data_IF_536802656714
#
_entry.id   IF_536802656714
#
_cell.length_a   1.000
_cell.length_b   1.000
_cell.length_c   1.000
_cell.angle_alpha   90.00
_cell.angle_beta   90.00
_cell.angle_gamma   90.00
#
_symmetry.space_group_name_H-M   'P 1'
#
loop_
_entity.id
_entity.type
_entity.pdbx_description
1 polymer ?
#
# COMPACT_ATOMS: atom_id res chain seq x y z
N UNK A 1 -28.32 -23.10 -30.45
CA UNK A 1 -29.06 -22.17 -29.71
C UNK A 1 -29.71 -22.15 -28.22
N UNK A 2 -29.60 -23.30 -27.74
CA UNK A 2 -29.71 -23.57 -25.87
C UNK A 2 -28.96 -23.52 -24.84
N UNK A 3 -27.41 -23.81 -25.61
CA UNK A 3 -26.46 -24.23 -25.14
C UNK A 3 -25.13 -23.04 -24.79
N UNK A 4 -25.70 -21.66 -25.65
CA UNK A 4 -24.71 -20.06 -24.98
C UNK A 4 -25.80 -19.42 -24.46
N UNK A 5 -27.23 -19.71 -23.52
CA UNK A 5 -27.45 -19.71 -22.58
C UNK A 5 -27.23 -19.34 -21.18
N UNK A 6 -26.57 -20.95 -20.90
CA UNK A 6 -26.51 -21.81 -20.15
C UNK A 6 -25.03 -21.71 -19.40
N UNK A 7 -23.81 -20.61 -20.22
CA UNK A 7 -22.99 -20.70 -19.95
C UNK A 7 -22.53 -19.14 -19.46
N UNK A 8 -23.67 -18.54 -19.55
CA UNK A 8 -24.00 -16.53 -19.13
C UNK A 8 -24.46 -16.54 -17.85
N UNK A 9 -24.90 -17.60 -17.07
CA UNK A 9 -25.20 -17.64 -16.02
C UNK A 9 -24.24 -17.76 -14.78
N UNK A 10 -22.76 -18.09 -14.96
CA UNK A 10 -21.98 -18.23 -14.30
C UNK A 10 -21.78 -17.06 -13.43
N UNK A 11 -21.47 -16.59 -12.62
CA UNK A 11 -21.29 -15.30 -11.52
C UNK A 11 -19.98 -14.53 -12.37
N UNK A 12 -19.28 -15.11 -12.60
CA UNK A 12 -17.91 -14.00 -13.09
C UNK A 12 -17.96 -14.19 -14.68
N UNK A 13 -19.01 -14.45 -15.47
CA UNK A 13 -19.37 -14.16 -16.73
C UNK A 13 -20.43 -12.92 -16.81
N UNK A 14 -21.08 -13.22 -15.37
CA UNK A 14 -22.05 -12.09 -15.36
C UNK A 14 -21.27 -10.53 -15.17
N UNK A 15 -19.87 -10.84 -13.85
CA UNK A 15 -19.23 -10.12 -13.76
C UNK A 15 -18.63 -9.36 -14.79
N UNK A 16 -17.80 -9.65 -15.71
CA UNK A 16 -16.82 -10.08 -16.84
C UNK A 16 -17.66 -9.17 -17.72
N UNK A 17 -18.85 -10.02 -18.32
CA UNK A 17 -19.87 -8.93 -19.00
C UNK A 17 -20.49 -7.27 -18.64
N UNK A 18 -20.58 -7.32 -17.50
CA UNK A 18 -21.04 -6.14 -16.52
C UNK A 18 -19.96 -5.07 -17.09
N UNK A 19 -18.61 -5.10 -16.40
CA UNK A 19 -17.34 -4.47 -16.55
C UNK A 19 -17.46 -4.13 -18.01
N UNK A 20 -17.40 -4.87 -19.18
CA UNK A 20 -17.41 -4.63 -20.53
C UNK A 20 -18.82 -3.82 -21.20
N UNK A 21 -19.63 -4.26 -20.48
CA UNK A 21 -21.02 -2.86 -21.26
C UNK A 21 -21.00 -1.93 -20.59
N UNK A 22 -20.45 -1.61 -19.75
CA UNK A 22 -19.95 -0.05 -19.26
C UNK A 22 -18.97 1.12 -19.55
N UNK A 23 -18.49 0.16 -20.62
CA UNK A 23 -17.45 0.96 -20.81
C UNK A 23 -17.51 2.04 -21.88
N UNK A 24 -18.66 1.47 -22.73
CA UNK A 24 -19.73 2.91 -23.62
C UNK A 24 -20.26 3.61 -22.57
N UNK A 25 -20.66 3.63 -21.09
CA UNK A 25 -21.52 4.48 -20.71
C UNK A 25 -20.17 5.48 -19.37
N UNK A 26 -19.10 5.30 -19.55
CA UNK A 26 -17.79 6.04 -19.66
C UNK A 26 -16.68 6.49 -20.28
N UNK A 27 -17.47 6.33 -21.75
CA UNK A 27 -16.70 7.00 -22.58
C UNK A 27 -14.96 6.41 -22.83
N UNK A 28 -14.88 5.54 -22.64
CA UNK A 28 -13.29 4.52 -22.84
C UNK A 28 -13.59 3.00 -23.29
N UNK A 29 -12.55 2.50 -23.79
CA UNK A 29 -12.34 1.35 -24.78
C UNK A 29 -11.08 0.13 -24.01
N UNK A 30 -11.58 -0.89 -24.61
CA UNK A 30 -10.50 -2.06 -23.94
C UNK A 30 -9.02 -1.50 -24.01
N UNK A 31 -8.56 -1.16 -24.95
CA UNK A 31 -7.59 -0.96 -24.98
C UNK A 31 -6.93 0.13 -24.28
N UNK A 32 -7.60 1.32 -23.79
CA UNK A 32 -7.36 2.23 -22.77
C UNK A 32 -7.76 1.46 -21.31
N UNK A 33 -8.32 1.05 -21.36
CA UNK A 33 -8.16 0.39 -19.81
C UNK A 33 -7.37 -0.49 -19.36
N UNK A 34 -7.01 -1.64 -20.82
CA UNK A 34 -5.67 -2.23 -20.50
C UNK A 34 -4.47 -1.64 -20.02
N UNK A 35 -3.89 -0.79 -21.50
CA UNK A 35 -3.29 0.67 -20.97
C UNK A 35 -2.64 1.02 -19.81
N UNK A 36 -4.41 1.64 -19.12
CA UNK A 36 -4.45 2.32 -17.85
C UNK A 36 -4.18 1.39 -16.99
N UNK A 37 -4.53 -0.19 -16.89
CA UNK A 37 -4.22 -0.95 -15.53
C UNK A 37 -2.63 -1.31 -16.30
N UNK A 38 -2.03 -1.63 -17.46
CA UNK A 38 -0.42 -1.56 -17.26
C UNK A 38 0.05 -0.63 -16.67
N UNK A 39 -0.53 0.96 -16.59
CA UNK A 39 0.32 1.95 -16.37
C UNK A 39 0.04 2.06 -14.65
N UNK A 40 -1.23 1.85 -13.83
CA UNK A 40 -1.26 1.79 -12.47
C UNK A 40 -0.12 1.01 -11.89
N UNK A 41 -0.32 -0.79 -12.55
CA UNK A 41 0.30 -1.49 -12.27
C UNK A 41 2.22 -1.51 -11.98
N UNK A 42 2.74 -0.27 -13.23
CA UNK A 42 4.15 -0.08 -13.32
C UNK A 42 4.24 0.90 -11.76
N UNK A 43 3.20 1.71 -11.84
CA UNK A 43 3.67 2.76 -10.56
C UNK A 43 3.41 2.27 -9.36
N UNK A 44 2.79 1.36 -9.16
CA UNK A 44 2.42 0.78 -7.60
C UNK A 44 3.68 -0.51 -7.65
N UNK A 45 4.00 -1.07 -8.80
CA UNK A 45 4.74 -2.72 -8.74
C UNK A 45 5.93 -2.65 -7.83
N UNK A 46 6.39 -1.44 -7.33
CA UNK A 46 7.30 -1.47 -6.10
C UNK A 46 7.29 -1.91 -4.85
N UNK A 47 5.93 -2.40 -4.50
CA UNK A 47 4.92 -2.70 -3.12
C UNK A 47 5.95 -4.65 -3.40
N UNK A 48 6.31 -4.76 -4.67
CA UNK A 48 6.82 -6.51 -4.82
C UNK A 48 7.46 -6.55 -3.72
N UNK A 49 8.29 -5.90 -4.15
CA UNK A 49 9.82 -5.58 -3.51
C UNK A 49 10.30 -4.94 -2.24
N UNK A 50 9.30 -3.78 -1.58
CA UNK A 50 9.15 -3.44 -0.31
C UNK A 50 8.50 -3.77 0.43
N UNK A 51 7.53 -4.65 0.19
CA UNK A 51 6.69 -5.28 1.40
C UNK A 51 7.32 -6.81 1.84
N UNK A 52 8.00 -7.26 0.99
CA UNK A 52 8.29 -8.14 1.54
C UNK A 52 10.05 -8.16 2.19
N UNK A 53 10.46 -7.20 1.86
CA UNK A 53 11.62 -6.57 2.77
C UNK A 53 11.43 -5.82 3.97
N UNK A 54 10.17 -5.55 4.56
CA UNK A 54 9.87 -4.67 5.39
C UNK A 54 9.52 -5.70 6.32
N UNK A 55 8.25 -6.49 5.64
CA UNK A 55 7.92 -7.45 6.66
C UNK A 55 8.93 -8.71 7.07
N UNK A 56 9.68 -9.36 6.23
CA UNK A 56 11.13 -10.13 6.37
C UNK A 56 11.74 -9.67 7.63
N UNK A 57 11.92 -8.46 8.03
CA UNK A 57 12.57 -7.88 8.91
C UNK A 57 11.24 -8.60 11.01
N UNK A 58 10.52 -9.19 10.59
CA UNK A 58 9.74 -9.81 11.68
C UNK A 58 10.13 -11.45 11.74
N UNK A 59 10.51 -11.59 10.67
CA UNK A 59 11.02 -13.09 10.88
C UNK A 59 10.16 -13.88 10.23
N UNK A 60 9.52 -13.53 9.63
CA UNK A 60 8.58 -14.26 8.20
C UNK A 60 9.71 -14.72 7.47
N UNK A 61 8.85 -15.31 6.02
CA UNK A 61 9.70 -15.99 5.04
C UNK A 61 9.33 -14.86 4.14
N UNK A 62 10.57 -14.40 3.53
CA UNK A 62 11.06 -13.29 2.29
C UNK A 62 10.08 -13.94 1.09
N UNK A 63 10.07 -15.30 0.95
CA UNK A 63 9.53 -15.99 -1.10
C UNK A 63 8.00 -15.81 -0.29
N UNK A 64 7.62 -16.64 0.99
CA UNK A 64 6.65 -16.49 0.85
C UNK A 64 5.38 -15.11 1.49
N UNK A 65 5.80 -13.86 1.72
CA UNK A 65 5.44 -12.62 1.88
C UNK A 65 5.63 -12.28 0.34
N UNK A 66 6.08 -12.49 -0.73
CA UNK A 66 6.36 -12.08 -1.89
C UNK A 66 5.21 -12.80 -2.80
N UNK A 67 5.08 -13.96 -2.50
CA UNK A 67 3.98 -14.75 -2.83
C UNK A 67 2.81 -14.06 -2.54
N UNK A 68 2.55 -14.12 -0.89
CA UNK A 68 1.22 -13.58 -0.39
C UNK A 68 1.28 -12.35 -0.66
N UNK A 69 2.02 -11.02 -1.04
CA UNK A 69 1.78 -10.06 -1.42
C UNK A 69 1.31 -9.70 -2.83
N UNK A 70 1.20 -10.46 -3.82
CA UNK A 70 0.96 -10.61 -5.52
C UNK A 70 -0.41 -11.14 -5.21
N UNK A 71 -0.33 -12.31 -4.50
CA UNK A 71 -1.28 -13.09 -4.48
C UNK A 71 -2.80 -11.93 -3.99
N UNK A 72 -2.52 -11.28 -2.80
CA UNK A 72 -3.22 -10.66 -2.03
C UNK A 72 -3.70 -9.35 -2.82
N UNK A 73 -2.66 -8.90 -3.69
CA UNK A 73 -2.98 -7.41 -4.35
C UNK A 73 -3.64 -8.08 -5.37
N UNK A 74 -3.22 -9.17 -6.39
CA UNK A 74 -4.57 -9.45 -7.02
C UNK A 74 -5.81 -9.60 -7.01
N UNK A 75 -5.78 -10.74 -5.94
CA UNK A 75 -7.41 -11.09 -5.33
C UNK A 75 -8.23 -9.53 -4.92
N UNK A 76 -7.38 -8.51 -4.39
CA UNK A 76 -7.89 -7.14 -3.75
C UNK A 76 -8.31 -6.25 -5.29
N UNK A 77 -7.55 -6.67 -5.73
CA UNK A 77 -7.93 -5.67 -7.74
C UNK A 77 -9.31 -6.27 -8.32
N UNK A 78 -9.31 -8.37 -8.28
CA UNK A 78 -10.47 -8.69 -9.04
C UNK A 78 -11.74 -8.28 -8.19
N UNK A 79 -11.54 -8.16 -6.93
CA UNK A 79 -12.98 -8.28 -5.83
C UNK A 79 -12.89 -5.95 -6.28
N UNK A 80 -12.19 -5.38 -6.15
CA UNK A 80 -12.41 -4.02 -6.68
C UNK A 80 -12.96 -4.00 -8.14
N UNK A 81 -11.98 -4.65 -9.30
CA UNK A 81 -12.32 -4.70 -10.29
C UNK A 81 -13.97 -4.92 -10.90
N UNK A 82 -14.36 -6.02 -10.44
CA UNK A 82 -15.78 -6.90 -10.83
C UNK A 82 -16.81 -6.72 -9.41
N UNK A 83 -16.75 -6.26 -8.64
CA UNK A 83 -17.45 -5.97 -7.52
C UNK A 83 -17.98 -4.08 -7.40
N UNK A 84 -16.79 -3.48 -7.38
CA UNK A 84 -16.98 -1.97 -7.41
C UNK A 84 -17.36 -1.43 -9.26
N UNK A 85 -16.52 -1.81 -9.44
CA UNK A 85 -16.18 -1.57 -11.04
C UNK A 85 -15.64 -0.48 -11.32
N UNK A 86 -14.53 -0.22 -10.31
CA UNK A 86 -13.37 1.22 -9.84
C UNK A 86 -11.66 0.78 -10.53
N UNK A 87 -11.84 2.02 -11.25
CA UNK A 87 -10.36 1.71 -12.10
C UNK A 87 -9.13 1.96 -10.77
N UNK A 88 -9.02 1.31 -9.54
CA UNK A 88 -8.34 1.76 -8.48
C UNK A 88 -7.39 0.05 -8.08
N UNK A 89 -6.38 0.25 -8.43
CA UNK A 89 -5.14 -0.97 -7.58
C UNK A 89 -5.14 -0.90 -5.86
N UNK A 90 -5.38 -2.12 -5.69
CA UNK A 90 -5.13 -2.48 -4.37
C UNK A 90 -3.63 -3.12 -3.96
N UNK A 91 -2.84 -2.92 -2.99
CA UNK A 91 -2.17 -4.10 -2.67
C UNK A 91 -2.10 -3.52 -0.84
N UNK A 92 -0.81 -4.30 -0.18
CA UNK A 92 -0.61 -4.02 1.08
C UNK A 92 0.06 -2.63 1.62
N UNK A 93 -0.74 -2.05 2.37
CA UNK A 93 -0.46 -0.99 2.51
C UNK A 93 0.78 -0.25 3.21
N UNK A 94 2.06 0.46 2.55
CA UNK A 94 3.04 0.50 3.16
C UNK A 94 3.54 1.19 4.26
N UNK A 95 2.33 2.44 4.71
CA UNK A 95 2.56 2.83 6.29
C UNK A 95 2.32 1.88 7.32
N UNK A 96 0.69 0.76 6.76
CA UNK A 96 0.30 -0.35 7.65
C UNK A 96 1.80 -1.41 7.75
N UNK A 97 2.07 -1.67 6.57
CA UNK A 97 3.40 -2.44 6.71
C UNK A 97 4.70 -2.47 7.90
N UNK A 98 5.02 -0.87 7.42
CA UNK A 98 5.91 -0.11 8.51
C UNK A 98 5.36 -0.22 10.37
N UNK A 99 4.06 -0.06 10.26
CA UNK A 99 3.75 -0.22 11.51
C UNK A 99 3.33 -1.57 12.46
N UNK A 100 3.40 -2.49 11.16
CA UNK A 100 3.32 -3.84 11.68
C UNK A 100 4.66 -4.22 12.04
N UNK A 101 5.64 -4.00 10.93
CA UNK A 101 6.94 -4.98 11.31
C UNK A 101 8.06 -3.62 12.33
N UNK A 102 8.00 -2.27 12.64
CA UNK A 102 9.39 -2.19 13.52
C UNK A 102 8.34 -1.77 14.63
N UNK A 103 6.90 -1.19 14.68
CA UNK A 103 6.10 -0.46 16.52
C UNK A 103 5.89 -2.36 16.72
N UNK A 104 4.77 -2.84 15.96
CA UNK A 104 3.93 -3.99 16.85
C UNK A 104 4.68 -5.23 16.98
N UNK A 105 5.59 -5.69 15.90
CA UNK A 105 6.87 -6.78 16.11
C UNK A 105 7.82 -6.75 16.74
N UNK A 106 8.58 -5.37 16.61
CA UNK A 106 9.66 -5.23 16.37
C UNK A 106 9.84 -4.27 17.90
N UNK A 107 8.77 -3.55 18.47
CA UNK A 107 9.12 -2.89 19.61
C UNK A 107 8.39 -3.23 20.39
N UNK A 108 7.26 -3.14 20.47
CA UNK A 108 6.03 -4.29 21.26
C UNK A 108 6.59 -5.69 21.42
N UNK A 109 7.49 -6.11 20.91
CA UNK A 109 7.54 -7.21 20.96
C UNK A 109 6.96 -8.77 20.89
N UNK A 110 5.86 -8.15 19.87
CA UNK A 110 4.57 -9.36 19.30
C UNK A 110 4.77 -10.23 18.46
N UNK A 111 4.93 -11.87 18.22
CA UNK A 111 4.61 -12.37 17.37
C UNK A 111 4.25 -11.45 15.93
N UNK A 112 4.34 -11.99 14.72
CA UNK A 112 3.76 -11.60 13.58
C UNK A 112 2.62 -12.28 13.07
N UNK A 113 2.58 -13.83 13.59
CA UNK A 113 0.95 -14.19 13.83
C UNK A 113 -0.12 -13.31 14.92
N UNK A 114 0.28 -12.94 15.51
CA UNK A 114 -0.52 -12.18 17.17
C UNK A 114 -0.73 -10.60 16.11
N UNK A 115 0.00 -10.06 15.18
CA UNK A 115 -0.02 -9.09 14.53
C UNK A 115 -0.73 -9.30 13.15
N UNK A 116 -0.51 -10.03 12.53
CA UNK A 116 -1.74 -10.60 11.85
C UNK A 116 -3.33 -11.29 12.28
N UNK A 117 -3.38 -11.91 13.24
CA UNK A 117 -4.71 -11.75 14.37
C UNK A 117 -4.98 -10.04 14.29
N UNK A 118 -4.52 -9.15 14.60
CA UNK A 118 -4.51 -7.64 15.06
C UNK A 118 -5.14 -7.33 13.82
N UNK A 119 -4.49 -7.64 12.71
CA UNK A 119 -5.19 -6.87 11.16
C UNK A 119 -5.82 -7.63 10.60
N UNK A 120 -6.20 -8.49 11.02
CA UNK A 120 -7.60 -9.53 10.59
C UNK A 120 -8.57 -8.77 11.14
N UNK A 121 -8.79 -8.75 12.95
CA UNK A 121 -9.83 -8.15 13.69
C UNK A 121 -10.34 -6.80 13.20
N UNK A 122 -9.14 -5.95 12.41
CA UNK A 122 -9.20 -4.04 12.70
C UNK A 122 -9.98 -4.33 10.73
N UNK A 123 -10.07 -5.56 10.10
CA UNK A 123 -10.60 -5.75 9.30
C UNK A 123 -11.24 -6.24 9.26
N UNK A 124 -12.06 -6.91 10.16
CA UNK A 124 -13.28 -7.83 9.90
C UNK A 124 -14.51 -6.49 10.94
N UNK A 125 -13.76 -4.97 11.58
CA UNK A 125 -14.19 -4.19 12.16
C UNK A 125 -14.53 -3.14 10.75
N UNK A 126 -13.48 -2.90 10.18
CA UNK A 126 -13.60 -2.17 8.92
C UNK A 126 -14.66 -2.51 8.03
N UNK A 127 -14.94 -3.91 7.81
CA UNK A 127 -16.12 -4.22 7.13
C UNK A 127 -17.37 -4.34 7.41
N UNK A 128 -17.49 -4.24 8.43
CA UNK A 128 -18.88 -3.98 9.29
C UNK A 128 -19.29 -2.65 9.51
N UNK A 129 -18.52 -1.87 9.27
CA UNK A 129 -18.30 -0.36 9.41
C UNK A 129 -18.54 0.31 8.26
N UNK A 130 -18.15 -0.47 6.93
CA UNK A 130 -18.53 -0.01 5.34
C UNK A 130 -19.74 -0.64 5.76
N UNK A 131 -20.49 -1.60 5.91
CA UNK A 131 -21.66 -1.77 5.59
C UNK A 131 -22.83 -1.44 6.30
N UNK A 132 -22.13 -0.51 7.66
CA UNK A 132 -22.99 -0.05 8.32
C UNK A 132 -23.09 1.82 8.19
N UNK A 133 -24.15 2.72 8.29
CA UNK A 133 -23.85 4.31 8.47
C UNK A 133 -22.86 4.93 9.36
N UNK A 134 -22.45 4.11 10.22
CA UNK A 134 -21.10 3.88 11.48
C UNK A 134 -20.05 5.12 10.45
N UNK A 135 -19.63 4.18 9.21
CA UNK A 135 -18.44 4.82 8.83
C UNK A 135 -18.84 6.41 8.60
N UNK A 136 -20.49 7.05 7.33
CA UNK A 136 -20.45 8.09 7.10
C UNK A 136 -20.47 9.06 8.47
N UNK A 137 -20.93 8.67 9.56
CA UNK A 137 -21.32 9.37 10.79
C UNK A 137 -19.33 9.55 11.60
N UNK A 138 -18.63 8.76 11.36
CA UNK A 138 -17.14 8.72 11.30
C UNK A 138 -16.22 9.61 10.73
N UNK A 139 -16.55 9.61 9.18
CA UNK A 139 -15.56 10.47 8.19
C UNK A 139 -16.50 11.76 8.73
N UNK A 140 -17.47 12.20 8.71
CA UNK A 140 -18.48 13.34 8.84
C UNK A 140 -17.66 14.23 9.93
N UNK A 141 -17.44 13.35 11.77
CA UNK A 141 -16.96 13.58 12.81
C UNK A 141 -15.44 14.24 12.76
N UNK A 142 -14.85 14.05 11.67
CA UNK A 142 -13.21 14.53 11.48
C UNK A 142 -12.99 15.17 10.57
N UNK A 143 -12.26 16.24 11.13
CA UNK A 143 -12.02 17.39 10.07
C UNK A 143 -10.98 17.17 9.45
N UNK A 144 -11.33 18.00 7.99
CA UNK A 144 -10.86 17.38 6.80
C UNK A 144 -8.84 17.61 6.93
N UNK A 145 -8.43 18.80 7.82
CA UNK A 145 -7.43 18.55 8.56
C UNK A 145 -6.84 17.44 9.15
N UNK A 146 -7.58 17.06 9.89
CA UNK A 146 -6.90 15.43 10.56
C UNK A 146 -6.47 14.50 9.55
N UNK A 147 -7.55 14.35 9.07
CA UNK A 147 -7.53 13.22 7.64
C UNK A 147 -6.07 13.41 7.00
N UNK A 148 -6.23 14.87 6.32
CA UNK A 148 -4.40 14.95 5.78
C UNK A 148 -3.78 14.76 6.23
N UNK A 149 -3.53 15.21 7.78
CA UNK A 149 -2.44 15.37 8.62
C UNK A 149 -1.76 13.87 9.00
N UNK A 150 -2.81 12.89 8.81
CA UNK A 150 -2.56 11.07 9.48
C UNK A 150 -2.20 10.50 7.94
N UNK A 151 -2.65 11.18 6.66
CA UNK A 151 -1.92 10.78 5.39
C UNK A 151 0.18 11.13 5.35
N UNK A 152 -0.24 12.50 5.77
CA UNK A 152 0.90 13.22 5.84
C UNK A 152 2.30 13.01 6.82
N UNK A 153 1.45 12.28 7.76
CA UNK A 153 2.26 11.55 9.54
C UNK A 153 2.77 10.33 8.64
N UNK A 154 2.08 9.59 8.07
CA UNK A 154 2.61 8.11 7.32
C UNK A 154 3.29 8.10 6.74
N UNK A 155 3.37 9.13 5.82
CA UNK A 155 4.08 9.63 4.66
C UNK A 155 6.09 10.27 5.24
N UNK A 156 5.56 11.00 6.27
CA UNK A 156 6.59 10.97 6.76
C UNK A 156 7.91 10.17 7.62
N UNK A 157 6.72 8.94 8.19
CA UNK A 157 7.52 7.95 8.72
C UNK A 157 8.14 6.81 7.79
N UNK A 158 7.31 6.77 6.59
CA UNK A 158 8.08 6.00 5.33
C UNK A 158 9.29 6.41 4.98
N UNK A 159 9.22 8.08 4.72
CA UNK A 159 10.32 8.45 4.17
C UNK A 159 11.20 8.34 5.42
N UNK A 160 11.21 8.37 6.75
CA UNK A 160 12.59 7.73 7.80
C UNK A 160 12.73 6.93 7.66
N UNK A 161 12.01 5.19 7.17
CA UNK A 161 12.26 4.46 6.92
C UNK A 161 13.02 4.54 5.59
N UNK A 162 12.96 4.88 4.55
CA UNK A 162 13.60 5.06 3.41
C UNK A 162 15.15 5.73 3.48
N UNK A 163 15.13 6.31 4.31
CA UNK A 163 16.34 7.20 4.82
C UNK A 163 17.42 6.46 5.67
N UNK A 164 16.91 5.33 6.75
CA UNK A 164 17.49 5.07 7.10
C UNK A 164 18.05 3.49 6.29
N UNK A 165 17.22 3.22 5.50
CA UNK A 165 17.35 1.90 4.93
C UNK A 165 18.40 2.02 3.97
N UNK A 166 18.68 3.18 3.28
CA UNK A 166 19.20 4.08 2.49
C UNK A 166 20.62 4.03 2.83
N UNK A 167 20.88 4.20 4.67
CA UNK A 167 22.46 4.29 5.07
C UNK A 167 22.15 6.13 4.93
N UNK A 168 21.43 6.64 3.91
CA UNK A 168 21.52 8.35 4.28
C UNK A 168 21.43 8.81 5.76
N UNK A 169 20.29 8.41 6.41
CA UNK A 169 20.32 8.84 7.91
C UNK A 169 20.79 7.80 8.91
N UNK A 170 21.50 7.63 9.74
CA UNK A 170 22.20 7.10 11.24
C UNK A 170 21.55 7.06 12.22
N UNK A 171 21.54 6.15 13.31
CA UNK A 171 21.59 6.63 14.55
C UNK A 171 22.58 7.70 15.08
N UNK A 172 22.11 8.88 15.94
CA UNK A 172 23.52 9.16 16.78
C UNK A 172 23.64 9.71 18.53
N UNK A 173 24.14 8.78 19.22
CA UNK A 173 23.53 9.18 20.74
C UNK A 173 23.55 10.49 21.38
N UNK A 174 24.11 11.90 20.69
CA UNK A 174 24.16 13.46 20.73
C UNK A 174 23.00 13.84 20.14
N UNK A 175 22.97 13.33 18.96
CA UNK A 175 21.59 14.14 18.18
C UNK A 175 20.57 13.48 17.74
N UNK A 176 20.29 12.20 17.83
CA UNK A 176 19.43 11.23 17.32
C UNK A 176 19.67 10.90 16.00
N UNK A 177 19.84 11.82 15.12
CA UNK A 177 20.35 11.59 13.64
C UNK A 177 21.29 11.93 13.52
N UNK A 178 21.98 11.66 12.68
CA UNK A 178 23.35 12.12 12.07
C UNK A 178 23.14 11.70 10.18
N UNK A 179 24.05 12.13 9.15
CA UNK A 179 24.47 12.58 8.18
C UNK A 179 24.87 10.81 8.10
N UNK A 180 24.64 9.72 7.29
CA UNK A 180 25.44 8.45 7.12
C UNK A 180 26.95 8.51 6.18
N UNK A 181 27.85 7.50 5.92
CA UNK A 181 28.75 7.59 5.40
C UNK A 181 28.12 7.72 3.99
N UNK A 182 28.37 8.45 2.80
CA UNK A 182 28.61 8.77 1.45
C UNK A 182 30.00 7.68 1.19
N UNK A 183 31.01 7.44 1.43
CA UNK A 183 32.27 6.66 1.26
C UNK A 183 31.37 5.24 0.93
N UNK A 184 30.31 4.60 1.51
CA UNK A 184 29.90 3.45 0.99
C UNK A 184 29.06 3.89 0.16
N UNK A 185 29.70 2.46 -1.03
CA UNK A 185 28.98 2.63 -2.19
C UNK A 185 27.21 2.53 -1.90
N UNK A 186 26.79 1.36 -1.28
CA UNK A 186 25.11 1.27 -0.95
C UNK A 186 24.46 2.43 -0.72
N UNK A 187 25.30 3.27 0.53
CA UNK A 187 24.52 4.81 0.36
C UNK A 187 24.42 6.10 -0.40
N UNK A 188 25.54 5.25 -1.78
CA UNK A 188 26.04 6.49 -2.88
C UNK A 188 24.52 6.28 -3.93
N UNK A 189 24.52 5.08 -4.06
CA UNK A 189 23.39 3.98 -4.94
C UNK A 189 21.89 4.60 -4.56
N UNK A 190 21.54 4.27 -2.71
CA UNK A 190 20.41 4.93 -2.25
C UNK A 190 20.50 6.66 -2.36
N UNK A 191 21.23 7.50 -2.52
CA UNK A 191 20.99 8.84 -3.11
C UNK A 191 20.23 8.74 -4.43
N UNK A 192 21.74 8.31 -5.47
CA UNK A 192 21.51 8.30 -6.81
C UNK A 192 20.74 7.60 -7.31
N UNK A 193 19.45 6.46 -6.61
CA UNK A 193 18.54 5.89 -6.73
C UNK A 193 17.18 7.15 -6.96
N UNK A 194 17.72 7.24 -5.82
CA UNK A 194 16.27 8.82 -5.33
C UNK A 194 16.47 9.97 -6.62
N UNK A 195 17.56 10.34 -6.83
CA UNK A 195 17.59 11.59 -7.80
C UNK A 195 17.20 10.88 -8.92
N UNK A 196 17.43 9.65 -9.27
CA UNK A 196 17.22 9.41 -10.74
C UNK A 196 15.47 9.30 -11.09
N UNK A 197 14.99 8.87 -9.43
CA UNK A 197 13.38 8.47 -9.63
C UNK A 197 12.86 9.84 -9.79
N UNK A 198 13.78 11.31 -8.91
CA UNK A 198 12.98 12.55 -8.76
C UNK A 198 13.12 13.12 -10.74
N UNK A 199 14.21 12.85 -10.52
CA UNK A 199 14.28 12.81 -12.63
C UNK A 199 13.19 12.68 -13.52
N UNK A 200 13.14 11.31 -13.12
CA UNK A 200 12.56 10.32 -14.24
C UNK A 200 10.80 10.86 -14.03
N UNK A 201 10.22 11.08 -12.42
CA UNK A 201 8.78 11.74 -11.74
C UNK A 201 8.66 13.07 -12.48
N UNK A 202 9.51 13.74 -12.39
CA UNK A 202 9.48 15.46 -12.94
C UNK A 202 9.54 15.32 -14.78
N UNK A 203 10.01 14.61 -14.69
CA UNK A 203 9.62 14.47 -16.38
C UNK A 203 8.64 13.87 -17.12
N UNK A 204 7.78 13.27 -16.10
CA UNK A 204 6.52 12.57 -16.37
C UNK A 204 6.63 11.26 -16.58
N UNK A 205 7.80 10.63 -16.53
CA UNK A 205 7.88 9.22 -17.03
C UNK A 205 6.76 8.02 -15.95
N UNK A 206 6.19 7.64 -16.84
CA UNK A 206 5.78 6.37 -16.36
C UNK A 206 6.30 5.12 -15.97
N UNK A 207 6.27 4.93 -14.63
CA UNK A 207 7.23 3.84 -13.88
C UNK A 207 8.05 4.35 -13.12
N UNK A 208 8.34 5.81 -13.28
CA UNK A 208 9.69 6.29 -12.81
C UNK A 208 10.52 5.61 -11.51
N UNK A 209 9.46 4.90 -10.48
CA UNK A 209 9.64 3.93 -9.78
C UNK A 209 10.67 3.54 -9.60
N UNK A 210 9.81 1.95 -10.35
CA UNK A 210 10.21 0.92 -10.74
C UNK A 210 11.56 0.76 -11.60
N UNK A 211 11.35 2.04 -12.77
CA UNK A 211 12.62 1.71 -13.55
C UNK A 211 13.92 2.44 -12.58
N UNK A 212 13.66 3.28 -11.41
CA UNK A 212 15.09 3.63 -10.72
C UNK A 212 15.26 2.59 -9.62
N UNK A 213 14.28 2.14 -9.47
CA UNK A 213 14.85 0.88 -8.55
C UNK A 213 15.12 -0.57 -9.24
N UNK A 214 15.08 -0.55 -10.28
CA UNK A 214 15.52 -1.66 -11.38
C UNK A 214 17.21 -1.23 -11.82
N UNK A 215 17.28 -0.10 -12.03
CA UNK A 215 18.47 0.67 -12.42
C UNK A 215 19.61 0.56 -11.50
N UNK A 216 19.33 0.76 -10.33
CA UNK A 216 20.17 1.02 -9.14
C UNK A 216 20.51 -1.13 -8.92
N UNK A 217 19.52 -1.59 -8.60
CA UNK A 217 19.78 -3.23 -9.02
C UNK A 217 20.59 -3.64 -9.73
N UNK A 218 20.52 -3.34 -10.76
CA UNK A 218 21.32 -3.72 -12.10
C UNK A 218 22.63 -2.90 -11.90
N UNK A 219 22.84 -1.91 -11.20
CA UNK A 219 24.12 -1.39 -10.78
C UNK A 219 24.60 -1.69 -9.69
N UNK A 220 24.15 -2.01 -9.05
CA UNK A 220 24.62 -3.33 -7.44
C UNK A 220 25.20 -4.39 -8.31
N UNK A 221 24.50 -5.13 -9.57
CA UNK A 221 24.53 -6.58 -9.64
C UNK A 221 25.91 -6.07 -10.52
N UNK A 222 26.26 -5.34 -11.70
CA UNK A 222 27.96 -4.70 -12.21
C UNK A 222 28.54 -4.32 -11.30
N UNK A 223 28.31 -3.91 -10.13
CA UNK A 223 29.39 -3.25 -8.90
C UNK A 223 29.82 -4.71 -8.01
N UNK A 224 28.86 -6.06 -8.27
CA UNK A 224 28.92 -7.40 -7.38
C UNK A 224 28.85 -7.02 -5.85
N UNK A 225 28.00 -6.62 -5.91
CA UNK A 225 26.77 -6.48 -4.37
C UNK A 225 25.92 -7.39 -4.14
N UNK A 226 25.65 -7.67 -5.36
CA UNK A 226 24.35 -8.34 -5.18
C UNK A 226 24.52 -9.85 -6.65
N UNK A 227 24.05 -10.76 -6.00
CA UNK A 227 23.78 -12.07 -7.00
C UNK A 227 23.00 -12.25 -8.45
N UNK A 228 23.50 -12.80 -9.00
CA UNK A 228 22.54 -12.89 -9.99
C UNK A 228 21.89 -14.44 -10.40
N UNK A 229 20.40 -14.53 -9.59
CA UNK A 229 20.02 -16.24 -9.47
C UNK A 229 18.77 -16.46 -10.72
N UNK A 230 18.66 -15.43 -11.73
CA UNK A 230 17.66 -15.76 -12.48
C UNK A 230 16.85 -14.42 -12.96
N UNK A 231 16.09 -14.65 -13.75
CA UNK A 231 14.92 -13.73 -14.41
C UNK A 231 13.57 -14.52 -13.71
N UNK A 232 13.48 -15.81 -14.45
CA UNK A 232 12.08 -16.40 -14.32
C UNK A 232 12.46 -17.82 -13.27
N UNK A 233 11.46 -17.98 -12.41
CA UNK A 233 11.32 -19.50 -11.58
C UNK A 233 9.91 -19.96 -10.81
N UNK A 234 10.05 -21.07 -10.59
CA UNK A 234 8.57 -21.54 -9.86
C UNK A 234 7.93 -20.52 -8.57
N UNK A 235 7.30 -20.61 -8.35
CA UNK A 235 7.19 -19.33 -7.25
C UNK A 235 7.48 -19.95 -6.60
N UNK A 236 7.79 -19.14 -4.81
CA UNK A 236 8.34 -19.88 -3.67
C UNK A 236 7.01 -20.35 -2.99
N UNK A 237 7.45 -21.32 -2.02
CA UNK A 237 6.28 -21.79 -1.19
C UNK A 237 5.42 -20.63 -0.08
N UNK A 238 4.53 -20.70 -0.10
CA UNK A 238 3.34 -19.93 0.56
C UNK A 238 3.16 -20.23 2.00
N UNK A 239 3.75 -21.73 2.21
CA UNK A 239 3.16 -22.62 3.13
C UNK A 239 3.75 -21.77 4.71
N UNK A 240 4.91 -21.17 4.64
CA UNK A 240 4.81 -20.41 5.52
C UNK A 240 4.28 -19.44 6.36
N UNK A 241 3.52 -18.62 5.85
CA UNK A 241 2.76 -17.61 5.80
C UNK A 241 1.24 -17.85 5.79
N UNK A 242 1.12 -18.84 5.08
CA UNK A 242 -0.39 -19.20 4.84
C UNK A 242 -1.12 -19.51 5.95
N UNK A 243 -2.06 -19.22 6.26
CA UNK A 243 -3.55 -19.09 7.37
C UNK A 243 -2.29 -19.25 9.09
N UNK A 244 -1.38 -18.59 8.94
CA UNK A 244 -0.74 -18.58 10.14
C UNK A 244 -1.22 -17.43 11.02
N UNK A 245 -2.55 -16.73 10.95
CA UNK A 245 -3.05 -16.00 11.97
C UNK A 245 -3.29 -16.23 12.84
N UNK A 246 -2.91 -15.79 14.53
CA UNK A 246 -3.17 -16.16 15.67
C UNK A 246 -4.00 -15.43 16.47
N UNK A 247 -5.47 -15.25 15.72
CA UNK A 247 -6.27 -14.54 16.71
C UNK A 247 -6.51 -14.99 17.84
N UNK A 248 -6.27 -15.85 18.81
CA UNK A 248 -6.63 -15.52 20.27
C UNK A 248 -5.60 -14.44 20.87
N UNK A 249 -4.43 -14.83 20.28
CA UNK A 249 -3.46 -13.94 20.96
C UNK A 249 -3.80 -12.23 20.60
N UNK A 250 -4.41 -12.13 19.53
CA UNK A 250 -4.87 -10.64 19.44
C UNK A 250 -6.09 -9.87 20.49
N UNK A 251 -6.50 -11.14 20.76
CA UNK A 251 -8.02 -10.71 22.03
C UNK A 251 -7.29 -10.37 22.82
N UNK A 252 -6.04 -9.45 23.32
CA UNK A 252 -5.51 -9.22 24.43
C UNK A 252 -5.91 -8.18 24.70
N UNK A 253 -6.06 -7.17 26.18
CA UNK A 253 -6.75 -5.82 26.18
C UNK A 253 -5.49 -4.68 25.54
N UNK A 254 -4.38 -5.34 25.98
CA UNK A 254 -3.30 -4.63 25.02
C UNK A 254 -3.35 -4.44 23.86
N UNK A 255 -3.50 -5.66 22.90
CA UNK A 255 -4.01 -5.50 21.48
C UNK A 255 -5.14 -4.34 20.91
N UNK A 256 -6.17 -4.03 21.70
CA UNK A 256 -7.30 -3.13 21.21
C UNK A 256 -6.69 -1.52 20.63
N UNK A 257 -5.83 -1.45 21.62
CA UNK A 257 -5.15 0.19 20.58
C UNK A 257 -4.46 -0.28 19.68
N UNK A 258 -3.71 -1.22 19.58
CA UNK A 258 -3.39 -1.61 17.53
C UNK A 258 -3.91 -1.95 16.88
N UNK A 259 -5.04 -2.54 17.27
CA UNK A 259 -6.59 -2.94 16.55
C UNK A 259 -7.17 -1.66 16.11
N UNK A 260 -7.41 -0.74 17.02
CA UNK A 260 -7.53 1.06 16.85
C UNK A 260 -6.93 1.51 15.70
N UNK A 261 -5.95 1.57 15.84
CA UNK A 261 -4.50 1.88 14.93
C UNK A 261 -4.70 1.32 13.42
N UNK A 262 -4.51 0.24 13.46
CA UNK A 262 -4.62 -0.26 12.41
C UNK A 262 -6.23 0.00 11.43
N UNK A 263 -7.05 0.07 12.07
CA UNK A 263 -8.87 0.21 11.59
C UNK A 263 -8.62 1.64 11.42
N UNK A 264 -8.19 3.07 11.99
CA UNK A 264 -8.46 4.18 11.75
C UNK A 264 -7.58 4.83 10.40
N UNK A 265 -6.13 4.12 10.91
CA UNK A 265 -5.02 4.58 9.81
C UNK A 265 -5.61 3.77 8.59
N UNK A 266 -5.81 2.50 8.18
CA UNK A 266 -6.46 2.21 7.08
C UNK A 266 -7.97 2.81 6.52
N UNK A 267 -8.98 2.87 7.07
CA UNK A 267 -10.08 3.52 6.77
C UNK A 267 -9.79 4.79 6.28
N UNK A 268 -8.96 5.70 6.80
CA UNK A 268 -8.30 7.53 6.64
C UNK A 268 -8.15 7.03 5.36
N UNK A 269 -6.78 6.47 5.08
CA UNK A 269 -6.12 6.34 3.88
C UNK A 269 -6.83 5.83 2.84
N UNK A 270 -7.97 4.57 3.32
CA UNK A 270 -8.65 4.23 2.03
C UNK A 270 -9.40 5.49 1.45
N UNK A 271 -10.19 5.91 2.60
CA UNK A 271 -11.53 6.94 2.33
C UNK A 271 -10.64 8.28 1.34
N UNK A 272 -9.35 8.56 1.75
CA UNK A 272 -8.71 9.88 1.26
C UNK A 272 -8.30 9.62 -0.57
N UNK A 273 -7.84 7.88 -0.11
CA UNK A 273 -7.40 7.71 -1.76
C UNK A 273 -8.37 7.55 -2.53
N UNK A 274 -9.61 7.07 -2.06
CA UNK A 274 -10.97 6.70 -3.17
C UNK A 274 -10.96 7.89 -3.50
N UNK A 275 -12.05 8.73 -2.66
CA UNK A 275 -12.20 10.59 -3.03
C UNK A 275 -11.09 10.58 -4.14
N UNK A 276 -10.26 10.82 -3.34
CA UNK A 276 -9.05 11.37 -4.77
C UNK A 276 -8.79 10.81 -6.23
N UNK A 277 -9.07 9.71 -6.28
CA UNK A 277 -9.24 9.06 -7.57
C UNK A 277 -10.50 9.38 -8.31
N UNK A 278 -11.69 9.12 -7.27
CA UNK A 278 -12.82 9.45 -7.84
C UNK A 278 -13.24 10.85 -8.65
N UNK A 279 -12.18 11.60 -7.66
CA UNK A 279 -12.19 13.32 -8.34
C UNK A 279 -11.61 13.38 -9.95
N UNK A 280 -9.96 12.31 -9.59
CA UNK A 280 -9.47 12.27 -11.22
C UNK A 280 -9.85 11.84 -12.22
N UNK A 281 -11.13 10.68 -11.40
CA UNK A 281 -11.87 9.55 -13.22
C UNK A 281 -13.11 10.18 -13.19
N UNK A 282 -13.50 11.48 -12.73
CA UNK A 282 -15.00 12.30 -12.93
C UNK A 282 -16.21 11.13 -12.79
N UNK A 283 -15.83 10.35 -11.58
CA UNK A 283 -16.85 9.33 -11.47
C UNK A 283 -18.10 10.47 -10.31
N UNK A 284 -17.54 11.04 -9.40
CA UNK A 284 -18.43 12.17 -8.66
C UNK A 284 -19.68 12.30 -9.54
N UNK A 285 -20.80 12.74 -9.17
CA UNK A 285 -21.79 12.81 -9.37
C UNK A 285 -22.38 14.36 -8.71
N UNK A 286 -23.55 15.00 -9.42
CA UNK A 286 -23.67 16.68 -9.34
C UNK A 286 -23.24 17.29 -8.07
N UNK A 287 -23.86 16.11 -6.79
CA UNK A 287 -23.98 15.91 -5.38
C UNK A 287 -22.84 15.74 -4.65
N UNK A 288 -21.96 15.61 -5.83
CA UNK A 288 -20.40 15.61 -4.75
C UNK A 288 -20.12 14.21 -4.09
N UNK A 289 -21.14 13.07 -4.89
CA UNK A 289 -21.12 11.36 -4.47
C UNK A 289 -20.16 11.09 -4.98
N UNK A 290 -19.32 10.43 -4.75
CA UNK A 290 -18.32 9.21 -5.49
C UNK A 290 -19.78 8.03 -6.07
N UNK A 291 -19.55 7.54 -7.41
CA UNK A 291 -20.79 6.30 -7.69
C UNK A 291 -20.00 5.05 -7.14
N UNK A 292 -21.25 4.61 -6.37
CA UNK A 292 -20.16 3.05 -5.90
C UNK A 292 -19.23 3.03 -4.53
N UNK A 293 -19.33 4.38 -4.57
CA UNK A 293 -18.16 4.26 -3.04
C UNK A 293 -18.64 3.39 -2.39
N UNK A 294 -19.43 2.96 -1.61
CA UNK A 294 -19.96 1.81 -0.87
C UNK A 294 -19.25 0.78 -1.18
N UNK A 295 -19.29 0.29 -2.25
CA UNK A 295 -18.52 -0.75 -2.59
C UNK A 295 -17.28 -1.11 -2.78
N UNK A 296 -16.98 0.24 -3.07
CA UNK A 296 -15.32 0.10 -3.17
C UNK A 296 -14.85 0.32 -1.49
N UNK A 297 -15.54 0.98 -0.51
CA UNK A 297 -14.90 0.40 0.70
C UNK A 297 -15.41 -0.73 1.21
N UNK A 298 -16.62 -1.62 0.71
CA UNK A 298 -16.32 -2.99 1.07
C UNK A 298 -15.33 -4.13 0.38
N UNK A 299 -15.20 -3.74 -0.93
CA UNK A 299 -13.81 -4.42 -1.62
C UNK A 299 -12.56 -4.63 -0.99
N UNK A 300 -12.35 -3.22 -0.59
CA UNK A 300 -10.99 -2.45 0.45
C UNK A 300 -10.92 -2.96 1.54
N UNK A 301 -12.19 -3.46 2.56
CA UNK A 301 -12.26 -3.56 3.76
C UNK A 301 -12.24 -5.29 4.11
N UNK A 302 -13.00 -5.75 2.81
CA UNK A 302 -13.03 -7.28 2.30
C UNK A 302 -11.46 -7.73 2.21
N UNK A 303 -10.60 -7.08 1.31
CA UNK A 303 -9.58 -7.46 0.92
C UNK A 303 -8.54 -7.10 1.90
N UNK A 304 -8.92 -6.51 3.03
CA UNK A 304 -7.73 -6.12 3.94
C UNK A 304 -7.88 -7.59 5.23
N UNK A 305 -9.12 -8.40 5.12
CA UNK A 305 -9.38 -9.62 5.74
C UNK A 305 -9.22 -10.85 4.84
N UNK A 306 -8.84 -10.98 3.71
CA UNK A 306 -8.81 -11.92 2.64
C UNK A 306 -6.79 -11.97 2.89
N UNK A 307 -6.51 -10.65 2.77
CA UNK A 307 -4.64 -10.07 2.36
C UNK A 307 -3.92 -10.83 4.07
N UNK A 308 -4.41 -11.50 4.57
CA UNK A 308 -3.93 -11.77 6.37
C UNK A 308 -4.06 -13.24 6.40
N UNK A 309 -4.86 -13.96 5.15
CA UNK A 309 -4.38 -15.56 5.33
C UNK A 309 -3.47 -15.44 4.48
N UNK A 310 -2.45 -14.93 3.25
CA UNK A 310 -1.92 -14.74 2.74
C UNK A 310 -0.53 -14.63 3.63
N UNK A 311 -0.57 -13.88 4.95
CA UNK A 311 0.73 -13.45 5.30
C UNK A 311 0.68 -11.73 4.87
N UNK A 312 -0.45 -11.41 4.50
CA UNK A 312 -0.05 -9.76 4.31
C UNK A 312 -0.88 -9.13 5.55
N UNK A 313 -0.27 -7.27 5.36
CA UNK A 313 -0.59 -6.57 6.43
C UNK A 313 -1.78 -6.08 5.40
N UNK A 314 -2.40 -5.25 6.29
CA UNK A 314 -3.67 -4.28 5.67
C UNK A 314 -3.68 -4.29 4.41
N UNK A 315 -4.43 -4.64 3.56
CA UNK A 315 -4.55 -4.03 1.57
C UNK A 315 -5.10 -2.46 1.95
N UNK A 316 -4.50 -2.29 1.31
CA UNK A 316 -5.62 -0.63 0.89
C UNK A 316 -5.59 -0.71 -0.56
N UNK A 317 -6.51 0.75 -0.84
CA UNK A 317 -6.25 1.07 -2.35
C UNK A 317 -4.80 2.09 -2.53
N UNK A 318 -4.35 2.05 -3.70
CA UNK A 318 -3.05 3.15 -3.99
C UNK A 318 -3.65 4.17 -4.54
N UNK A 319 -2.92 5.44 -4.50
CA UNK A 319 -3.10 6.87 -4.45
C UNK A 319 -2.31 6.61 -6.32
N UNK A 320 -1.75 5.93 -6.35
CA UNK A 320 -0.85 5.65 -7.46
C UNK A 320 -2.03 5.33 -8.96
N UNK A 321 -3.06 4.69 -8.39
CA UNK A 321 -4.19 4.57 -9.62
C UNK A 321 -5.09 5.52 -10.16
N UNK A 322 -4.17 6.76 -9.84
CA UNK A 322 -4.53 8.14 -10.26
C UNK A 322 -3.90 8.47 -11.78
N UNK A 323 -2.39 7.54 -11.93
CA UNK A 323 -1.86 7.18 -12.80
C UNK A 323 -2.54 6.63 -14.15
N UNK A 324 -3.42 5.99 -13.89
CA UNK A 324 -3.70 4.65 -14.64
C UNK A 324 -5.33 5.64 -14.98
N UNK A 325 -5.71 6.59 -14.36
CA UNK A 325 -7.00 7.16 -14.74
C UNK A 325 -6.79 8.20 -15.46
N UNK A 326 -5.52 8.88 -15.20
CA UNK A 326 -5.33 9.80 -15.86
C UNK A 326 -4.31 9.46 -17.58
N UNK A 327 -4.14 7.83 -17.49
CA UNK A 327 -3.99 7.44 -19.00
C UNK A 327 -5.44 6.54 -19.43
N UNK A 328 -6.81 7.21 -19.09
CA UNK A 328 -7.83 7.35 -19.53
C UNK A 328 -8.98 5.74 -18.35
N UNK A 329 -7.98 5.50 -17.88
CA UNK A 329 -8.64 4.41 -16.99
C UNK A 329 -10.00 5.47 -16.13
N UNK A 330 -11.32 4.02 -16.40
CA UNK A 330 -12.63 4.47 -16.02
C UNK A 330 -13.13 4.01 -15.32
N UNK A 331 -13.39 1.92 -15.75
CA UNK A 331 -13.63 1.51 -15.22
C UNK A 331 -12.86 0.12 -14.22
N UNK A 332 -13.43 -1.10 -13.85
CA UNK A 332 -13.18 -2.01 -13.23
C UNK A 332 -11.75 -2.78 -13.92
N UNK A 333 -12.12 -2.72 -15.16
CA UNK A 333 -11.14 -3.64 -16.19
C UNK A 333 -9.90 -3.04 -16.26
N UNK A 334 -9.43 -1.80 -15.65
CA UNK A 334 -8.44 -1.00 -15.49
C UNK A 334 -7.65 -2.21 -14.01
N UNK A 335 -8.29 -1.80 -12.81
CA UNK A 335 -8.11 -2.85 -11.86
C UNK A 335 -7.64 -4.25 -11.88
N UNK A 336 -8.50 -5.15 -12.93
CA UNK A 336 -8.62 -6.76 -12.97
C UNK A 336 -7.43 -6.36 -13.93
N UNK A 337 -6.90 -5.54 -14.89
CA UNK A 337 -5.56 -6.30 -15.48
C UNK A 337 -4.87 -6.09 -14.44
N UNK A 338 -4.91 -4.86 -13.55
CA UNK A 338 -3.59 -4.94 -12.16
C UNK A 338 -3.39 -6.06 -11.72
N UNK A 339 -3.90 -6.79 -11.40
CA UNK A 339 -4.37 -7.75 -10.52
C UNK A 339 -4.11 -8.98 -11.35
N UNK A 340 -4.36 -9.19 -13.01
CA UNK A 340 -3.56 -10.19 -13.74
C UNK A 340 -2.08 -9.78 -13.55
N UNK A 341 -1.39 -8.59 -14.04
CA UNK A 341 0.06 -8.94 -13.71
C UNK A 341 0.87 -8.71 -12.57
N UNK A 342 -0.44 -8.75 -11.19
CA UNK A 342 0.65 -9.43 -9.83
C UNK A 342 0.77 -10.70 -10.35
N UNK A 343 -0.38 -11.67 -11.00
CA UNK A 343 -0.52 -12.57 -10.82
C UNK A 343 0.43 -13.11 -11.23
N UNK A 344 0.91 -12.56 -12.54
CA UNK A 344 2.32 -12.69 -13.37
C UNK A 344 3.31 -12.55 -12.84
N UNK A 345 3.81 -11.63 -12.09
CA UNK A 345 4.91 -11.32 -11.35
C UNK A 345 5.09 -12.07 -10.30
N UNK A 346 4.36 -12.87 -10.07
CA UNK A 346 4.80 -13.94 -9.19
C UNK A 346 5.89 -14.87 -9.93
N UNK A 347 6.23 -15.62 -10.69
CA UNK A 347 7.10 -15.56 -11.48
C UNK A 347 8.47 -15.58 -11.54
N UNK A 348 8.86 -13.77 -11.33
CA UNK A 348 9.70 -12.98 -11.08
C UNK A 348 10.19 -12.88 -10.25
N UNK A 349 9.90 -13.82 -9.22
CA UNK A 349 10.48 -13.90 -7.52
C UNK A 349 12.14 -13.90 -7.67
N UNK A 350 12.75 -14.59 -8.29
CA UNK A 350 14.67 -14.34 -8.50
C UNK A 350 14.94 -12.66 -8.36
N UNK A 351 14.14 -12.19 -9.53
CA UNK A 351 14.23 -10.39 -9.69
C UNK A 351 14.19 -10.00 -8.37
N UNK A 352 12.74 -10.05 -7.94
CA UNK A 352 12.33 -9.74 -6.62
C UNK A 352 13.51 -9.75 -5.67
N UNK A 353 13.54 -10.93 -5.16
CA UNK A 353 14.55 -11.56 -4.10
C UNK A 353 16.62 -10.75 -4.16
N UNK A 354 16.33 -9.95 -5.11
CA UNK A 354 17.98 -9.58 -5.54
C UNK A 354 17.79 -8.16 -5.54
N UNK A 355 16.75 -7.32 -5.45
CA UNK A 355 16.66 -6.62 -5.26
C UNK A 355 16.93 -5.95 -3.80
N UNK A 356 18.04 -5.19 -3.75
CA UNK A 356 18.37 -4.68 -2.32
C UNK A 356 17.64 -3.28 -1.45
N UNK A 357 17.63 -3.88 -0.29
CA UNK A 357 17.28 -2.84 0.48
C UNK A 357 17.36 -1.02 0.23
N UNK A 358 18.77 -0.78 0.09
CA UNK A 358 18.55 0.88 -0.54
C UNK A 358 18.69 1.08 -2.35
N UNK A 359 18.40 -0.17 -2.70
CA UNK A 359 17.84 0.35 -4.05
C UNK A 359 16.24 0.59 -3.86
N UNK A 360 15.34 0.25 -2.56
CA UNK A 360 14.32 0.56 -2.43
C UNK A 360 13.64 1.76 -1.63
N UNK A 361 15.01 2.40 -1.23
CA UNK A 361 15.00 3.34 -0.29
C UNK A 361 14.91 4.61 -1.02
N UNK A 362 15.01 4.83 -2.63
CA UNK A 362 15.02 5.87 -3.20
C UNK A 362 13.22 5.81 -3.70
N UNK A 363 12.83 5.09 -3.80
CA UNK A 363 11.32 4.88 -3.94
C UNK A 363 10.65 5.43 -2.81
N UNK A 364 10.96 4.40 -1.49
CA UNK A 364 10.35 5.14 -0.17
C UNK A 364 10.61 6.87 0.57
N UNK A 365 10.91 6.84 -0.48
CA UNK A 365 11.58 8.41 0.25
C UNK A 365 10.60 9.16 -1.09
N UNK A 366 10.56 8.67 -2.18
CA UNK A 366 9.85 9.74 -3.32
C UNK A 366 8.29 9.52 -2.97
N UNK A 367 7.94 8.53 -2.41
CA UNK A 367 5.99 8.37 -1.95
C UNK A 367 6.35 9.04 -0.82
N UNK A 368 7.18 8.99 0.24
CA UNK A 368 6.75 9.67 1.24
C UNK A 368 6.59 11.65 1.00
N UNK A 369 7.34 12.11 -0.34
CA UNK A 369 7.22 12.90 -0.52
C UNK A 369 6.10 13.37 -1.54
N UNK A 370 5.53 12.36 -1.99
CA UNK A 370 4.14 12.26 -2.55
C UNK A 370 2.74 12.39 -1.31
N UNK A 371 2.77 11.72 -0.41
CA UNK A 371 1.85 11.73 0.52
C UNK A 371 2.02 12.30 1.44
N UNK A 372 3.11 13.62 1.61
CA UNK A 372 3.31 15.14 2.06
C UNK A 372 3.26 16.19 1.11
N UNK A 373 2.57 16.01 -0.12
CA UNK A 373 2.22 16.95 -0.80
C UNK A 373 0.55 17.32 0.03
N UNK A 374 0.08 16.67 0.45
CA UNK A 374 -1.02 16.87 1.11
C UNK A 374 -1.52 17.88 1.97
N UNK A 375 0.04 18.42 2.65
CA UNK A 375 -0.15 19.34 3.23
C UNK A 375 -0.47 20.54 2.85
N UNK A 376 -0.33 20.82 1.19
CA UNK A 376 -1.15 21.87 0.68
C UNK A 376 -2.24 22.37 0.75
N UNK A 377 -3.13 21.52 1.47
CA UNK A 377 -4.77 21.58 1.51
C UNK A 377 -4.93 21.60 2.89
N UNK A 378 -3.67 21.92 3.26
CA UNK A 378 -4.53 22.32 5.13
C UNK A 378 -4.37 24.05 4.72
N UNK A 379 -5.26 24.79 5.77
CA UNK A 379 -5.91 25.94 5.52
C UNK A 379 -4.43 26.39 6.77
N UNK A 380 -3.18 27.12 6.09
CA UNK A 380 -2.21 27.57 6.85
C UNK A 380 -2.68 29.35 7.73
N UNK A 381 -3.63 29.73 7.43
CA UNK A 381 -4.15 30.87 8.06
C UNK A 381 -4.74 30.33 9.51
N UNK A 382 -5.96 29.45 9.65
CA UNK A 382 -6.58 28.98 10.55
C UNK A 382 -5.41 28.13 11.85
N UNK A 383 -5.20 28.72 12.81
CA UNK A 383 -3.89 28.31 13.39
C UNK A 383 -5.03 26.92 14.59
N UNK A 384 -6.33 26.84 14.39
CA UNK A 384 -6.64 26.27 15.43
C UNK A 384 -7.12 24.88 14.66
N UNK A 385 -7.28 24.87 13.11
CA UNK A 385 -7.05 23.44 12.53
C UNK A 385 -6.00 23.40 12.26
N UNK A 386 -4.85 23.85 12.20
CA UNK A 386 -3.57 23.90 11.49
C UNK A 386 -2.53 23.28 12.71
N UNK A 387 -2.57 23.57 14.00
CA UNK A 387 -1.68 23.12 15.19
C UNK A 387 -2.26 21.34 15.16
N UNK A 388 -3.49 20.82 15.60
CA UNK A 388 -3.49 19.94 15.65
C UNK A 388 -3.09 19.19 14.83
N UNK A 389 -3.09 19.52 13.17
CA UNK A 389 -2.94 18.46 12.54
C UNK A 389 -1.01 18.16 12.34
N UNK A 390 -0.49 19.57 12.19
CA UNK A 390 1.21 19.37 12.51
C UNK A 390 1.39 18.35 13.63
N UNK A 391 1.15 18.34 15.07
CA UNK A 391 1.21 17.46 16.13
C UNK A 391 1.10 16.17 15.45
N UNK A 392 0.11 16.20 14.86
CA UNK A 392 -0.17 14.50 14.33
C UNK A 392 0.62 14.50 13.48
N UNK A 393 1.13 14.90 12.36
CA UNK A 393 1.72 14.39 11.29
C UNK A 393 3.62 14.79 12.10
N UNK A 394 4.03 14.98 13.03
CA UNK A 394 5.03 14.86 13.61
C UNK A 394 4.76 13.58 14.24
N UNK A 395 3.64 13.52 15.36
CA UNK A 395 3.48 12.68 16.32
C UNK A 395 3.47 11.01 15.64
N UNK A 396 3.22 10.90 14.65
CA UNK A 396 3.08 9.36 14.11
C UNK A 396 3.92 8.91 13.85
N UNK A 397 5.04 9.69 13.43
CA UNK A 397 6.55 8.59 12.99
C UNK A 397 7.10 8.51 14.58
N UNK A 398 6.63 9.66 15.48
CA UNK A 398 7.39 9.43 16.83
C UNK A 398 6.42 8.25 17.65
N UNK A 399 5.49 8.40 17.50
CA UNK A 399 3.99 7.46 18.10
C UNK A 399 3.99 6.39 17.69
N UNK A 400 4.30 5.89 16.75
CA UNK A 400 4.65 4.49 16.07
C UNK A 400 5.73 3.91 16.44
N UNK A 401 6.99 4.95 17.72
CA UNK A 401 8.32 4.51 18.37
C UNK A 401 7.93 4.79 19.68
N UNK A 402 6.81 5.18 20.17
CA UNK A 402 6.79 5.62 21.36
C UNK A 402 5.28 5.41 22.57
N UNK A 403 4.51 5.07 21.66
CA UNK A 403 3.03 4.47 22.45
C UNK A 403 3.08 2.98 23.44
N UNK A 404 4.32 2.81 23.28
CA UNK A 404 4.50 1.47 24.11
C UNK A 404 5.55 1.72 25.45
N UNK A 405 5.54 3.04 26.01
CA UNK A 405 6.08 3.49 27.36
C UNK A 405 4.46 3.52 28.48
N UNK A 406 4.86 2.81 29.12
CA UNK A 406 5.32 2.40 29.92
C UNK A 406 4.79 0.81 30.41
N UNK A 407 4.65 -0.29 30.14
CA UNK A 407 4.08 -1.26 30.83
C UNK A 407 5.18 -2.02 31.26
N UNK A 408 6.45 -2.22 30.42
CA UNK A 408 7.38 -2.85 30.97
C UNK A 408 8.02 -2.72 32.50
N UNK A 409 7.86 -1.97 33.33
CA UNK A 409 8.57 -1.70 34.21
C UNK A 409 7.61 -1.56 35.32
N UNK A 410 6.62 -2.38 35.45
CA UNK A 410 5.76 -3.08 37.03
C UNK A 410 5.86 -4.35 37.07
N UNK A 411 6.63 -4.88 37.11
CA UNK A 411 6.95 -6.24 37.85
C UNK A 411 8.89 -6.44 38.44
#
# INVERSE_FOLDING_TARGET
>A
FQAEDGIRDFCLSRGLGDVYKRQSEHNTDINTELLAGFTTFVTMAYIIFVNPQIMSLTGMDQGAIFVGTCLAAAMACFIMGFYSNWPVGLAPGMGLNAFFTFTVVGEMGYSWEVALGAVFIAGILFFIMSITKLRRWMLDSIPLSLRIAMGCGVGLFIGFIGLKSGGIVVSNDATFLSLGNFDNTETLLAAIGFLLISVLAIRKITGAIIIGVLVITFASLFLNLVEFNGVVSYPPELSPTLMKLNIIGALDVAMISIIMSFLFVNLFDTAGTLLGVATRANIIDQNGNAKNLDKALLADSGSSIFGTFFGCSPVTSYVESSAGVEAGGRTGLTAVTVGLLFLLAIFFSPIAMMVPAYATSGALIYVSILMLSGMEKLDWSDFSELLPALIIIIMIPVSYTHLTLPTKRIV
#
